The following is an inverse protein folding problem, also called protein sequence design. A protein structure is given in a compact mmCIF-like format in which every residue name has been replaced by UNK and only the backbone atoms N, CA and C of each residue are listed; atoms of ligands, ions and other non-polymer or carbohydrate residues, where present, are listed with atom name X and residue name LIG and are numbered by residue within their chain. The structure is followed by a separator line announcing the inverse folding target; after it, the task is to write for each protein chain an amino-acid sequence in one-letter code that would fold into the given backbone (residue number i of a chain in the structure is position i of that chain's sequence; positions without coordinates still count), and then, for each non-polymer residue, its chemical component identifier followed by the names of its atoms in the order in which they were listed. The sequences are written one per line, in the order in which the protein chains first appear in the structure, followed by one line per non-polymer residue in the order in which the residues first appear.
data_IF_018195093804
#
_entry.id   IF_018195093804
#
_cell.length_a   1.000
_cell.length_b   1.000
_cell.length_c   1.000
_cell.angle_alpha   90.00
_cell.angle_beta   90.00
_cell.angle_gamma   90.00
#
_symmetry.space_group_name_H-M   'P 1'
#
loop_
_entity.id
_entity.type
_entity.pdbx_description
1 polymer ?
#
# COMPACT_ATOMS: atom_id res chain seq x y z
N UNK A 1 -10.22 -8.16 49.93
CA UNK A 1 -9.68 -7.55 50.07
C UNK A 1 -8.31 -7.48 49.02
N UNK A 2 -7.70 -8.42 48.88
CA UNK A 2 -6.33 -8.33 47.49
C UNK A 2 -7.28 -8.73 46.44
N UNK A 3 -8.15 -8.73 45.97
CA UNK A 3 -8.78 -9.15 45.12
C UNK A 3 -9.15 -8.35 43.95
N UNK A 4 -8.74 -6.97 44.25
CA UNK A 4 -9.01 -6.30 42.68
C UNK A 4 -7.62 -5.94 41.74
N UNK A 5 -7.08 -6.29 41.99
CA UNK A 5 -5.40 -6.27 40.84
C UNK A 5 -5.78 -6.64 40.11
N UNK A 6 -6.76 -7.88 39.68
CA UNK A 6 -6.25 -8.25 38.24
C UNK A 6 -7.42 -7.47 36.93
N UNK A 7 -8.03 -6.54 37.61
CA UNK A 7 -8.42 -6.19 36.39
C UNK A 7 -7.74 -5.51 35.47
N UNK A 8 -6.53 -4.89 35.39
CA UNK A 8 -5.62 -4.24 34.54
C UNK A 8 -5.61 -4.99 33.19
N UNK A 9 -4.92 -6.07 33.91
CA UNK A 9 -4.52 -6.75 32.36
C UNK A 9 -4.93 -6.95 30.95
N UNK A 10 -6.46 -6.82 31.32
CA UNK A 10 -7.26 -7.11 29.77
C UNK A 10 -7.34 -5.82 29.13
N UNK A 11 -6.85 -4.28 29.61
CA UNK A 11 -6.88 -3.80 28.93
C UNK A 11 -5.29 -3.38 27.31
N UNK A 12 -4.25 -4.25 27.79
CA UNK A 12 -3.37 -4.04 27.17
C UNK A 12 -3.78 -4.83 25.68
N UNK A 13 -4.54 -5.54 25.60
CA UNK A 13 -4.68 -6.45 24.19
C UNK A 13 -5.48 -5.94 22.91
N UNK A 14 -5.72 -4.75 23.02
CA UNK A 14 -6.71 -4.49 21.94
C UNK A 14 -5.43 -3.78 20.92
N UNK A 15 -4.83 -2.80 21.46
CA UNK A 15 -3.69 -1.96 20.68
C UNK A 15 -3.29 -2.69 19.50
N UNK A 16 -3.22 -4.08 19.12
CA UNK A 16 -2.39 -4.37 18.80
C UNK A 16 -3.21 -4.48 16.81
N UNK A 17 -4.23 -4.54 16.75
CA UNK A 17 -4.87 -4.61 15.61
C UNK A 17 -5.03 -3.94 15.00
N UNK A 18 -4.73 -2.14 15.66
CA UNK A 18 -5.11 -1.56 14.30
C UNK A 18 -3.90 -1.14 13.08
N UNK A 19 -3.27 -1.63 13.61
CA UNK A 19 -1.82 -1.73 12.79
C UNK A 19 -1.65 -2.49 11.46
N UNK A 20 -2.63 -2.96 11.61
CA UNK A 20 -2.45 -4.32 10.71
C UNK A 20 -2.63 -3.71 9.25
N UNK A 21 -2.97 -2.44 8.63
CA UNK A 21 -2.98 -2.19 7.40
C UNK A 21 -1.97 -1.33 7.00
N UNK A 22 -1.34 -1.18 8.02
CA UNK A 22 0.07 -0.05 7.73
C UNK A 22 1.04 -0.61 6.55
N UNK A 23 1.29 -0.13 5.73
CA UNK A 23 2.27 -0.23 4.71
C UNK A 23 3.64 -0.42 4.78
N UNK A 24 4.56 -0.64 4.56
CA UNK A 24 5.69 -0.84 4.76
C UNK A 24 6.74 0.41 3.28
N UNK A 25 7.18 1.33 3.48
CA UNK A 25 7.79 1.88 2.05
C UNK A 25 8.98 1.40 1.64
N UNK A 26 9.54 0.75 2.89
CA UNK A 26 11.14 -0.11 2.12
C UNK A 26 10.68 -0.91 1.68
N UNK A 27 9.88 -2.04 1.70
CA UNK A 27 9.38 -2.90 1.37
C UNK A 27 8.48 -3.14 -0.11
N UNK A 28 8.01 -1.64 -0.18
CA UNK A 28 7.46 -1.17 -1.10
C UNK A 28 8.21 -0.67 -2.18
N UNK A 29 9.85 -0.01 -1.87
CA UNK A 29 10.88 0.28 -3.12
C UNK A 29 11.04 -0.85 -3.44
N UNK A 30 11.25 -2.20 -2.80
CA UNK A 30 11.52 -3.45 -3.69
C UNK A 30 11.00 -4.20 -4.07
N UNK A 31 9.22 -3.78 -3.70
CA UNK A 31 8.58 -4.81 -4.99
C UNK A 31 8.08 -3.68 -6.22
N UNK A 32 8.49 -2.51 -6.37
CA UNK A 32 8.12 -1.38 -7.38
C UNK A 32 8.95 -1.83 -8.77
N UNK A 33 9.96 -2.38 -8.45
CA UNK A 33 10.97 -2.52 -9.48
C UNK A 33 10.17 -2.83 -11.13
N UNK A 34 8.88 -3.60 -10.85
CA UNK A 34 8.03 -3.83 -12.24
C UNK A 34 7.23 -2.24 -12.34
N UNK A 35 6.89 -1.88 -11.81
CA UNK A 35 6.49 -0.45 -12.10
C UNK A 35 7.36 0.87 -12.29
N UNK A 36 8.42 0.81 -11.95
CA UNK A 36 9.30 1.78 -12.12
C UNK A 36 9.58 1.40 -14.04
N UNK A 37 9.22 1.15 -14.75
CA UNK A 37 9.70 0.75 -16.29
C UNK A 37 8.55 1.83 -17.10
N UNK A 38 7.46 2.14 -16.12
CA UNK A 38 6.22 3.04 -17.01
C UNK A 38 6.49 4.61 -15.63
N UNK A 39 6.37 4.23 -14.29
CA UNK A 39 6.16 5.23 -13.58
C UNK A 39 7.59 5.69 -12.89
N UNK A 40 8.80 5.67 -13.51
CA UNK A 40 9.95 6.17 -12.96
C UNK A 40 10.24 5.54 -11.49
N UNK A 41 11.54 5.49 -11.37
CA UNK A 41 11.79 5.06 -10.17
C UNK A 41 11.63 5.84 -9.16
N UNK A 42 11.60 7.13 -9.32
CA UNK A 42 10.97 8.43 -8.48
C UNK A 42 9.67 8.54 -8.59
N UNK A 43 9.08 7.65 -8.93
CA UNK A 43 7.60 7.98 -8.97
C UNK A 43 7.65 8.68 -10.36
N UNK A 44 8.13 9.39 -11.30
CA UNK A 44 8.25 10.67 -11.98
C UNK A 44 8.20 9.97 -13.20
N UNK A 45 7.22 10.00 -14.07
CA UNK A 45 7.13 9.13 -15.75
C UNK A 45 8.02 10.04 -16.15
N UNK A 46 8.51 9.05 -17.15
CA UNK A 46 9.61 10.22 -18.63
C UNK A 46 8.60 10.08 -19.69
N UNK A 47 7.11 9.11 -19.41
CA UNK A 47 6.25 9.57 -21.00
C UNK A 47 5.33 9.76 -20.19
N UNK A 48 4.85 10.95 -21.38
CA UNK A 48 3.11 11.47 -20.83
C UNK A 48 2.04 10.27 -20.63
N UNK A 49 2.26 9.55 -21.26
CA UNK A 49 0.94 8.44 -21.19
C UNK A 49 0.90 8.06 -19.61
N UNK A 50 1.94 7.81 -18.90
CA UNK A 50 1.82 7.11 -17.93
C UNK A 50 1.92 7.96 -16.58
N UNK A 51 1.25 7.95 -15.58
CA UNK A 51 1.03 9.11 -14.79
C UNK A 51 2.03 9.24 -14.02
N UNK A 52 2.12 10.16 -13.23
CA UNK A 52 3.56 10.07 -12.03
C UNK A 52 2.56 9.70 -10.97
N UNK A 53 3.25 9.05 -10.00
CA UNK A 53 2.90 8.14 -8.44
C UNK A 53 3.33 8.97 -7.34
N UNK A 54 4.32 9.99 -7.54
CA UNK A 54 5.26 10.50 -6.42
C UNK A 54 4.55 11.25 -5.46
N UNK A 55 4.50 11.15 -4.00
CA UNK A 55 3.99 11.83 -3.19
C UNK A 55 1.89 11.62 -3.44
N UNK A 56 1.41 10.97 -4.16
CA UNK A 56 0.19 10.76 -3.83
C UNK A 56 -0.51 10.32 -3.27
N UNK A 57 -1.54 10.53 -2.71
CA UNK A 57 -2.20 9.89 -1.38
C UNK A 57 -1.82 8.79 -1.34
N UNK A 58 -1.50 8.14 0.24
CA UNK A 58 -1.71 6.61 0.16
C UNK A 58 -2.76 5.49 0.10
N UNK A 59 -3.90 6.51 0.63
CA UNK A 59 -4.85 5.88 0.05
C UNK A 59 -5.75 5.77 -0.83
N UNK A 60 -5.20 6.69 -1.80
CA UNK A 60 -5.72 6.40 -3.00
C UNK A 60 -5.07 5.54 -3.78
N UNK A 61 -3.49 5.55 -3.64
CA UNK A 61 -3.14 4.72 -4.37
C UNK A 61 -3.36 2.98 -3.85
N UNK A 62 -3.81 3.00 -2.63
CA UNK A 62 -4.38 1.60 -2.53
C UNK A 62 -5.46 1.53 -3.34
N UNK A 63 -6.41 2.62 -2.83
CA UNK A 63 -7.98 2.54 -3.71
C UNK A 63 -7.57 1.29 -5.35
N UNK A 64 -6.74 2.35 -5.85
CA UNK A 64 -6.62 2.50 -6.96
C UNK A 64 -5.84 0.94 -7.87
N UNK A 65 -4.72 0.59 -6.65
CA UNK A 65 -4.40 -0.54 -6.97
C UNK A 65 -5.60 -1.60 -6.64
N UNK A 66 -5.78 -1.52 -6.43
CA UNK A 66 -7.43 -2.83 -5.61
C UNK A 66 -8.44 -3.10 -6.74
N UNK A 67 -8.72 -1.27 -7.19
CA UNK A 67 -9.55 -1.20 -8.38
C UNK A 67 -8.92 -2.06 -10.21
N UNK A 68 -7.59 -2.10 -9.96
CA UNK A 68 -6.89 -2.65 -10.91
C UNK A 68 -7.36 -3.38 -10.83
N UNK A 69 -6.64 -4.50 -9.79
CA UNK A 69 -6.81 -5.82 -9.26
C UNK A 69 -7.96 -6.55 -9.50
N UNK A 70 -8.76 -6.02 -9.35
CA UNK A 70 -10.27 -6.68 -9.06
C UNK A 70 -11.53 -6.19 -10.24
N UNK A 71 -10.78 -5.35 -11.37
CA UNK A 71 -10.90 -5.41 -13.03
C UNK A 71 -12.03 -4.41 -13.02
N UNK A 72 -12.58 -3.35 -11.58
CA UNK A 72 -13.72 -2.31 -11.42
C UNK A 72 -12.89 -0.97 -12.22
N UNK A 73 -11.56 -0.99 -12.68
CA UNK A 73 -10.91 -0.23 -13.00
C UNK A 73 -9.96 -0.36 -14.48
N UNK A 74 -10.57 -0.15 -15.15
CA UNK A 74 -10.28 -0.74 -16.77
C UNK A 74 -8.91 0.10 -17.05
N UNK A 75 -8.34 -0.72 -17.28
CA UNK A 75 -6.52 -0.51 -18.03
C UNK A 75 -5.81 -1.72 -18.52
N UNK A 76 -6.03 -2.06 -19.44
CA UNK A 76 -5.20 -4.04 -19.83
C UNK A 76 -4.08 -4.02 -19.46
N UNK A 77 -2.84 -3.19 -19.23
CA UNK A 77 -2.05 -3.08 -18.84
C UNK A 77 -1.69 -3.18 -16.99
N UNK A 78 -2.64 -1.90 -17.25
CA UNK A 78 -2.11 -1.84 -15.04
C UNK A 78 -3.78 -2.87 -14.85
N UNK A 79 -4.63 -3.37 -15.50
CA UNK A 79 -5.05 -4.71 -14.58
C UNK A 79 -4.26 -6.44 -14.78
N UNK A 80 -3.47 -6.23 -15.68
CA UNK A 80 -2.53 -7.18 -15.54
C UNK A 80 -1.30 -7.21 -14.67
N UNK A 81 -0.96 -5.88 -14.52
CA UNK A 81 0.58 -5.51 -13.57
C UNK A 81 0.21 -5.59 -12.16
N UNK A 82 -1.77 -5.53 -12.12
CA UNK A 82 -2.07 -5.77 -10.83
C UNK A 82 -2.26 -6.97 -10.13
N UNK A 83 -2.98 -7.74 -11.05
CA UNK A 83 -3.21 -9.09 -10.55
C UNK A 83 -2.28 -9.75 -9.72
N UNK A 84 -1.17 -9.98 -9.59
CA UNK A 84 0.20 -10.42 -9.06
C UNK A 84 -0.07 -10.00 -7.67
N UNK A 85 -0.63 -8.87 -7.62
CA UNK A 85 -0.24 -8.24 -6.11
C UNK A 85 -0.86 -8.72 -5.06
N UNK A 86 -0.34 -9.33 -3.80
CA UNK A 86 -0.86 -9.39 -2.49
C UNK A 86 -1.53 -8.09 -2.07
N UNK A 87 -2.81 -7.97 -0.80
CA UNK A 87 -2.65 -7.27 -0.21
C UNK A 87 -1.35 -6.45 0.39
N UNK A 88 -0.68 -7.13 1.02
CA UNK A 88 0.38 -6.36 1.67
C UNK A 88 1.37 -5.64 0.53
N UNK A 89 1.59 -6.21 -0.57
CA UNK A 89 1.96 -5.82 -1.72
C UNK A 89 1.51 -4.64 -2.13
N UNK A 90 0.02 -4.69 -2.12
CA UNK A 90 -0.36 -2.84 -2.10
C UNK A 90 -0.35 -2.16 -1.46
N UNK A 91 -0.47 -2.29 -0.23
CA UNK A 91 -0.13 -1.48 0.63
C UNK A 91 1.29 -1.16 1.14
N UNK A 92 2.17 -1.70 0.48
CA UNK A 92 3.41 -1.72 0.64
C UNK A 92 3.66 -0.64 -0.37
N UNK A 93 3.51 -0.51 -1.65
CA UNK A 93 3.27 0.33 -2.69
C UNK A 93 2.54 1.41 -2.87
N UNK A 94 1.60 1.67 -1.76
CA UNK A 94 1.12 2.88 -1.54
C UNK A 94 1.96 3.12 -0.73
N UNK A 95 2.95 2.81 0.77
CA UNK A 95 3.31 3.53 1.62
C UNK A 95 4.59 4.51 0.76
N UNK A 96 4.89 3.64 -0.27
CA UNK A 96 6.41 3.82 -0.98
C UNK A 96 6.51 5.21 -1.51
N UNK A 97 5.16 5.39 -2.60
CA UNK A 97 4.98 6.16 -3.83
C UNK A 97 4.47 7.45 -2.76
N UNK A 98 3.63 7.25 -2.02
CA UNK A 98 3.31 8.70 -1.33
C UNK A 98 4.26 8.83 -0.35
N UNK A 99 5.69 8.81 0.23
CA UNK A 99 6.31 8.65 0.98
C UNK A 99 7.54 9.89 -0.09
N UNK A 100 7.17 9.58 -1.23
CA UNK A 100 8.57 10.30 -2.58
C UNK A 100 8.12 11.94 -2.42
#
# INVERSE_FOLDING_TARGET
MKKQVLALIAASAMAVSANAVAGDAAAGKAKAATCAACHGMDGVSKMPIYPNLKGQKEAYLLKQMKAFKDGTRKDPTMNAMAKPLSDADMANLAAFYSSL
#
